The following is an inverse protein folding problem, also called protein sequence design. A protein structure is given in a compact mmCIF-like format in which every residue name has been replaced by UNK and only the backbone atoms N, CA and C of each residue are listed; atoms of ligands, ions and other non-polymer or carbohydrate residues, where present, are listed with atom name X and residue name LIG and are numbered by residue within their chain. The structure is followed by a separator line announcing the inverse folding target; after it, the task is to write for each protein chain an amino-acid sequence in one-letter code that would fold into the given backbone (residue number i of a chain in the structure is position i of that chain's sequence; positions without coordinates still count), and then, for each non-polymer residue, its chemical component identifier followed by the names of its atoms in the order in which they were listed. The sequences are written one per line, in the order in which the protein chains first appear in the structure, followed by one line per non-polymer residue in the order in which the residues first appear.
data_IF_430905806890
#
_entry.id   IF_430905806890
#
_cell.length_a   1.000
_cell.length_b   1.000
_cell.length_c   1.000
_cell.angle_alpha   90.00
_cell.angle_beta   90.00
_cell.angle_gamma   90.00
#
_symmetry.space_group_name_H-M   'P 1'
#
loop_
_entity.id
_entity.type
_entity.pdbx_description
1 polymer ?
#
# COMPACT_ATOMS: atom_id res chain seq x y z
N UNK A 1 35.99 2.13 -25.29
CA UNK A 1 34.46 1.91 -25.05
C UNK A 1 34.19 1.47 -26.37
N UNK A 2 33.34 0.07 -26.38
CA UNK A 2 33.56 -0.51 -28.06
C UNK A 2 32.06 0.05 -28.66
N UNK A 3 31.65 0.08 -29.72
CA UNK A 3 31.09 0.19 -30.24
C UNK A 3 29.66 0.16 -30.12
N UNK A 4 29.08 -1.20 -29.65
CA UNK A 4 28.19 -1.63 -28.58
C UNK A 4 27.79 -1.28 -27.23
N UNK A 5 29.07 -0.60 -26.82
CA UNK A 5 28.40 0.14 -25.40
C UNK A 5 28.01 1.15 -25.80
N UNK A 6 28.98 2.20 -26.44
CA UNK A 6 27.66 3.30 -26.72
C UNK A 6 26.04 3.38 -27.53
N UNK A 7 26.00 2.11 -28.36
CA UNK A 7 24.59 1.96 -29.06
C UNK A 7 24.16 2.02 -27.95
N UNK A 8 24.35 0.69 -26.99
CA UNK A 8 23.80 0.31 -25.78
C UNK A 8 22.96 1.89 -24.86
N UNK A 9 24.72 2.33 -24.61
CA UNK A 9 24.10 3.84 -24.03
C UNK A 9 23.22 4.59 -24.49
N UNK A 10 23.50 4.61 -25.62
CA UNK A 10 22.80 5.69 -26.27
C UNK A 10 20.89 5.50 -26.56
N UNK A 11 20.51 4.02 -26.71
CA UNK A 11 19.66 3.37 -26.39
C UNK A 11 18.69 4.10 -24.91
N UNK A 12 19.86 3.32 -24.13
CA UNK A 12 19.63 3.72 -22.88
C UNK A 12 18.72 4.65 -22.38
N UNK A 13 19.52 5.96 -22.66
CA UNK A 13 19.56 7.43 -22.53
C UNK A 13 18.04 7.72 -23.74
N UNK A 14 18.28 7.50 -24.88
CA UNK A 14 16.66 7.73 -25.39
C UNK A 14 15.42 7.00 -24.59
N UNK A 15 15.23 6.28 -24.35
CA UNK A 15 14.54 5.38 -23.69
C UNK A 15 13.54 6.09 -22.50
N UNK A 16 14.74 6.51 -21.43
CA UNK A 16 14.59 7.14 -20.23
C UNK A 16 13.85 8.86 -20.73
N UNK A 17 14.53 8.95 -21.64
CA UNK A 17 14.25 10.97 -22.36
C UNK A 17 12.72 10.53 -22.86
N UNK A 18 12.53 9.42 -23.85
CA UNK A 18 10.90 9.52 -24.29
C UNK A 18 9.72 9.77 -22.97
N UNK A 19 10.50 8.35 -21.68
CA UNK A 19 9.68 8.07 -20.89
C UNK A 19 9.53 9.84 -19.87
N UNK A 20 10.14 10.31 -19.93
CA UNK A 20 10.08 11.64 -19.27
C UNK A 20 9.26 12.63 -20.14
N UNK A 21 9.33 12.89 -21.15
CA UNK A 21 8.42 13.72 -22.81
C UNK A 21 7.18 13.35 -22.50
N UNK A 22 6.48 12.18 -21.40
CA UNK A 22 5.30 12.15 -21.39
C UNK A 22 4.84 12.78 -20.07
N UNK A 23 4.11 14.10 -20.63
CA UNK A 23 3.73 15.62 -19.66
C UNK A 23 2.25 15.41 -19.78
N UNK A 24 1.08 14.47 -19.92
CA UNK A 24 -0.18 14.69 -19.66
C UNK A 24 -0.41 14.74 -18.47
N UNK A 25 -0.82 16.02 -17.89
CA UNK A 25 -1.40 15.95 -16.53
C UNK A 25 -2.40 15.11 -15.89
N UNK A 26 -1.44 14.42 -15.33
CA UNK A 26 -2.63 13.17 -14.93
C UNK A 26 -3.97 13.94 -13.78
N UNK A 27 -4.45 14.09 -13.89
CA UNK A 27 -5.66 14.68 -13.02
C UNK A 27 -6.36 13.99 -12.29
N UNK A 28 -6.05 13.38 -11.09
CA UNK A 28 -6.99 12.72 -10.13
C UNK A 28 -8.28 13.43 -9.50
N UNK A 29 -9.44 12.57 -10.13
CA UNK A 29 -10.46 13.59 -9.18
C UNK A 29 -11.66 12.28 -9.07
N UNK A 30 -12.35 12.24 -8.09
CA UNK A 30 -13.54 11.36 -7.99
C UNK A 30 -13.52 10.45 -6.77
N UNK A 31 -14.05 9.28 -6.68
CA UNK A 31 -13.82 7.95 -5.83
C UNK A 31 -12.64 7.18 -6.41
N UNK A 32 -11.96 6.96 -4.92
CA UNK A 32 -10.73 5.98 -5.19
C UNK A 32 -10.88 4.99 -4.02
N UNK A 33 -11.06 3.67 -5.22
CA UNK A 33 -10.80 2.18 -4.78
C UNK A 33 -9.33 1.52 -4.73
N UNK A 34 -9.34 0.80 -3.50
CA UNK A 34 -7.73 0.16 -3.81
C UNK A 34 -8.08 -1.22 -2.78
N UNK A 35 -7.19 -2.27 -3.09
CA UNK A 35 -7.36 -3.48 -2.23
C UNK A 35 -5.46 -3.54 -2.15
N UNK A 36 -5.13 -4.03 -1.22
CA UNK A 36 -3.48 -4.33 -1.12
C UNK A 36 -3.38 -6.06 0.09
N UNK A 37 -2.03 -6.16 -0.33
CA UNK A 37 -2.12 -7.26 0.41
C UNK A 37 -0.66 -6.89 1.34
N UNK A 38 -0.26 -7.34 3.15
CA UNK A 38 0.51 -6.69 3.28
C UNK A 38 1.13 -7.97 4.54
N UNK A 39 2.21 -7.13 5.18
CA UNK A 39 2.43 -7.57 6.78
C UNK A 39 3.15 -6.49 7.63
N UNK A 40 3.12 -6.95 8.47
CA UNK A 40 4.21 -6.08 9.83
C UNK A 40 4.56 -7.07 11.35
N UNK A 41 4.38 -6.10 11.91
CA UNK A 41 5.30 -6.54 13.33
C UNK A 41 3.80 -6.38 14.43
N UNK A 42 3.67 -7.22 15.23
CA UNK A 42 2.55 -7.23 16.38
C UNK A 42 3.44 -7.27 17.59
N UNK A 43 3.45 -6.38 18.46
CA UNK A 43 4.15 -5.89 19.73
C UNK A 43 3.13 -6.18 20.76
N UNK A 44 3.73 -7.55 21.58
CA UNK A 44 2.44 -7.97 22.64
C UNK A 44 3.12 -8.84 23.61
N UNK A 45 3.12 -7.82 24.88
CA UNK A 45 4.00 -7.91 25.87
C UNK A 45 5.10 -8.38 26.02
N UNK A 46 5.75 -7.32 25.48
CA UNK A 46 7.58 -7.48 25.18
C UNK A 46 7.77 -8.50 23.88
N UNK A 47 7.16 -9.37 23.24
CA UNK A 47 7.09 -10.17 22.08
C UNK A 47 6.73 -9.44 20.48
N UNK A 48 7.91 -9.86 19.80
CA UNK A 48 7.55 -9.34 18.47
C UNK A 48 6.70 -10.22 17.87
N UNK A 49 5.68 -10.84 17.11
CA UNK A 49 5.61 -11.23 15.92
C UNK A 49 5.04 -10.75 14.81
N UNK A 50 5.10 -11.75 13.63
CA UNK A 50 5.20 -11.73 12.47
C UNK A 50 3.40 -11.67 12.54
N UNK A 51 2.97 -10.44 11.40
CA UNK A 51 1.73 -10.13 11.08
C UNK A 51 1.32 -10.75 9.49
N UNK A 52 0.41 -11.48 8.97
CA UNK A 52 0.09 -11.07 7.86
C UNK A 52 -1.02 -10.25 7.65
N UNK A 53 -1.61 -9.55 6.32
CA UNK A 53 -2.72 -8.73 6.56
C UNK A 53 -3.15 -8.83 4.99
N UNK A 54 -4.17 -9.60 4.87
CA UNK A 54 -5.00 -9.67 3.54
C UNK A 54 -6.33 -10.34 3.74
N UNK A 55 -7.79 -9.57 2.66
CA UNK A 55 -7.48 -8.16 2.69
C UNK A 55 -7.69 -7.00 3.24
N UNK A 56 -6.71 -6.39 2.43
CA UNK A 56 -6.96 -4.99 3.14
C UNK A 56 -7.36 -3.76 1.89
N UNK A 57 -8.75 -3.44 1.90
CA UNK A 57 -8.94 -2.58 1.37
C UNK A 57 -9.35 -0.77 1.98
N UNK A 58 -9.33 0.05 0.36
CA UNK A 58 -9.22 1.50 0.62
C UNK A 58 -10.26 2.05 -0.43
N UNK A 59 -10.91 2.76 0.56
CA UNK A 59 -12.26 3.47 -0.31
C UNK A 59 -12.32 4.82 -0.08
N UNK A 60 -12.36 5.58 -0.71
CA UNK A 60 -12.55 7.46 -0.14
C UNK A 60 -13.19 8.27 -1.55
N UNK A 61 -12.51 9.43 -1.45
CA UNK A 61 -13.03 10.43 -2.67
C UNK A 61 -11.18 11.39 -2.86
N UNK A 62 -11.11 11.91 -3.70
CA UNK A 62 -10.00 12.75 -4.12
C UNK A 62 -10.46 14.51 -3.57
N UNK A 63 -9.81 15.38 -2.45
CA UNK A 63 -10.59 16.40 -2.43
C UNK A 63 -9.85 17.44 -3.53
N UNK A 64 -8.66 16.76 -3.79
CA UNK A 64 -7.94 17.90 -5.44
C UNK A 64 -7.19 16.87 -5.67
N UNK A 65 -6.79 17.31 -6.84
CA UNK A 65 -5.68 16.29 -7.49
C UNK A 65 -4.33 15.52 -7.23
N UNK A 66 -3.57 16.65 -5.50
CA UNK A 66 -2.65 15.55 -4.73
C UNK A 66 -3.74 15.39 -3.72
N UNK A 67 -4.64 15.39 -3.07
CA UNK A 67 -4.98 14.77 -1.93
C UNK A 67 -6.50 14.28 -1.64
N UNK A 68 -5.87 12.59 -1.26
CA UNK A 68 -7.78 12.12 -0.98
C UNK A 68 -7.74 12.03 0.48
N UNK A 69 -9.24 11.90 0.66
CA UNK A 69 -9.72 11.40 2.01
C UNK A 69 -10.23 10.08 1.77
N UNK A 70 -9.89 9.30 2.89
CA UNK A 70 -9.89 7.66 2.05
C UNK A 70 -10.00 7.02 3.90
N UNK A 71 -10.77 6.07 3.43
CA UNK A 71 -11.07 4.96 4.72
C UNK A 71 -10.07 3.56 4.40
N UNK A 72 -8.96 3.59 5.12
CA UNK A 72 -8.75 1.96 5.33
C UNK A 72 -8.83 1.27 6.08
N UNK A 73 -8.98 0.43 5.64
CA UNK A 73 -9.59 -1.18 6.90
C UNK A 73 -8.86 -2.06 6.22
N UNK A 74 -7.70 -2.34 6.82
CA UNK A 74 -6.51 -3.71 7.03
C UNK A 74 -7.34 -4.18 8.21
N UNK A 75 -7.12 -5.95 7.24
CA UNK A 75 -7.42 -7.31 7.87
C UNK A 75 -6.33 -7.90 8.04
N UNK A 76 -6.33 -8.85 8.99
CA UNK A 76 -5.08 -9.52 9.25
C UNK A 76 -5.28 -10.56 10.01
N UNK A 77 -4.12 -11.35 9.88
CA UNK A 77 -4.08 -13.03 11.60
C UNK A 77 -2.49 -12.89 11.64
N UNK A 78 -2.31 -13.20 13.06
CA UNK A 78 -1.11 -13.69 13.35
C UNK A 78 -1.07 -14.87 14.65
N UNK A 79 -0.18 -15.44 15.04
CA UNK A 79 -0.62 -16.28 16.02
C UNK A 79 0.23 -16.61 17.26
N UNK A 80 -0.54 -16.46 18.37
CA UNK A 80 -0.29 -16.14 19.95
C UNK A 80 -0.72 -17.37 20.51
N UNK A 81 0.24 -17.92 20.97
CA UNK A 81 0.15 -19.71 21.70
C UNK A 81 -0.63 -19.97 21.50
N UNK A 82 -0.04 -20.48 19.94
CA UNK A 82 -0.43 -21.47 18.99
C UNK A 82 -2.44 -21.16 19.05
N UNK A 83 -2.68 -20.36 19.12
CA UNK A 83 -4.42 -20.26 18.64
C UNK A 83 -3.77 -18.91 17.60
N UNK A 84 -4.97 -18.88 16.33
CA UNK A 84 -5.12 -17.41 15.58
C UNK A 84 -5.94 -16.32 16.31
N UNK A 85 -5.14 -15.34 16.16
CA UNK A 85 -5.81 -14.07 16.27
C UNK A 85 -5.55 -13.09 15.14
N UNK A 86 -7.23 -12.39 15.17
CA UNK A 86 -7.19 -11.31 13.47
C UNK A 86 -7.53 -9.93 14.09
N UNK A 87 -7.37 -9.50 13.41
CA UNK A 87 -7.39 -7.86 13.59
C UNK A 87 -7.94 -7.55 12.44
N UNK A 88 -9.13 -6.21 12.50
CA UNK A 88 -9.65 -5.45 12.17
C UNK A 88 -9.43 -4.08 12.25
N UNK A 89 -8.86 -3.31 11.31
CA UNK A 89 -8.79 -1.83 11.42
C UNK A 89 -9.80 -0.91 10.81
N UNK A 90 -10.79 0.27 11.25
CA UNK A 90 -11.28 1.24 10.63
C UNK A 90 -10.08 2.10 11.02
N UNK A 91 -9.51 2.68 9.39
CA UNK A 91 -8.27 3.93 10.07
C UNK A 91 -9.17 5.16 8.96
N UNK A 92 -9.25 6.21 9.26
CA UNK A 92 -9.71 7.50 8.57
C UNK A 92 -8.33 7.77 8.19
N UNK A 93 -7.95 8.20 6.82
CA UNK A 93 -7.10 8.19 6.30
C UNK A 93 -6.81 9.32 4.81
N UNK A 94 -5.36 9.94 5.46
CA UNK A 94 -5.16 11.33 3.87
C UNK A 94 -4.23 10.46 3.10
N UNK A 95 -4.14 10.30 2.02
CA UNK A 95 -3.36 9.99 1.24
C UNK A 95 -2.46 11.37 0.13
N UNK A 96 -1.84 11.58 0.29
CA UNK A 96 -0.92 12.46 -0.99
C UNK A 96 -0.16 12.49 -1.82
N UNK A 97 -0.17 12.18 -3.17
CA UNK A 97 0.52 12.19 -3.81
C UNK A 97 1.42 13.05 -4.00
N UNK A 98 3.31 12.72 -3.89
CA UNK A 98 4.16 13.52 -3.74
C UNK A 98 4.63 13.42 -5.56
N UNK A 99 4.27 12.21 -6.02
CA UNK A 99 4.76 12.37 -7.57
C UNK A 99 3.12 11.86 -8.63
N UNK A 100 3.54 11.56 -9.76
CA UNK A 100 2.18 11.23 -10.11
C UNK A 100 1.56 9.57 -9.77
N UNK A 101 3.10 8.95 -9.83
CA UNK A 101 2.70 7.52 -8.88
C UNK A 101 3.29 7.07 -7.71
N UNK A 102 4.06 8.07 -6.87
CA UNK A 102 4.24 7.43 -5.75
C UNK A 102 3.62 8.94 -4.48
N UNK A 103 2.51 7.97 -3.79
CA UNK A 103 2.01 9.18 -2.60
C UNK A 103 2.43 8.45 -1.17
N UNK A 104 2.02 8.89 -0.54
CA UNK A 104 2.22 8.95 1.11
C UNK A 104 1.03 8.89 1.52
N UNK A 105 0.38 7.55 2.59
CA UNK A 105 -0.83 7.47 2.84
C UNK A 105 -0.34 7.17 4.57
N UNK A 106 -1.35 8.15 5.18
CA UNK A 106 -1.44 7.78 6.74
C UNK A 106 -2.63 7.93 7.38
N UNK A 107 -2.97 7.61 8.43
CA UNK A 107 -3.96 7.80 8.85
C UNK A 107 -3.69 6.56 10.72
N UNK A 108 -5.07 7.56 11.19
CA UNK A 108 -5.03 7.26 12.74
C UNK A 108 -6.28 6.70 12.78
N UNK A 109 -6.71 5.58 13.39
CA UNK A 109 -8.18 4.74 13.83
C UNK A 109 -7.85 3.91 14.76
N UNK A 110 -9.19 3.11 15.06
CA UNK A 110 -9.46 1.95 16.09
C UNK A 110 -9.00 1.15 15.14
N UNK A 111 -8.38 -0.27 15.84
CA UNK A 111 -8.40 -1.35 15.10
C UNK A 111 -9.51 -2.56 16.94
N UNK A 112 -10.17 -3.74 15.99
CA UNK A 112 -10.39 -4.68 16.84
C UNK A 112 -9.83 -6.06 16.76
N UNK A 113 -9.75 -6.77 17.90
CA UNK A 113 -8.82 -7.96 17.66
C UNK A 113 -9.77 -9.05 17.96
N UNK A 114 -9.91 -9.94 17.29
CA UNK A 114 -10.79 -11.20 17.63
C UNK A 114 -10.28 -12.48 16.84
N UNK A 115 -10.84 -13.53 17.59
CA UNK A 115 -10.78 -14.67 16.64
C UNK A 115 -10.86 -14.99 15.40
N UNK A 116 -10.00 -15.61 14.05
CA UNK A 116 -10.77 -15.22 13.00
C UNK A 116 -11.94 -15.72 12.45
N UNK A 117 -12.58 -15.09 11.71
CA UNK A 117 -14.23 -15.69 11.41
C UNK A 117 -14.17 -16.66 10.29
N UNK A 118 -12.89 -16.79 9.49
CA UNK A 118 -12.36 -17.77 9.06
C UNK A 118 -11.30 -18.38 9.41
N UNK A 119 -10.75 -20.04 8.85
CA UNK A 119 -9.33 -20.45 9.33
C UNK A 119 -8.28 -20.08 8.41
N UNK A 120 -7.34 -19.71 8.47
CA UNK A 120 -6.63 -19.52 7.22
C UNK A 120 -5.65 -20.35 7.35
N UNK A 121 -5.28 -21.81 6.70
CA UNK A 121 -4.58 -22.61 6.38
C UNK A 121 -3.34 -21.32 5.45
N UNK A 122 -2.26 -21.32 5.57
CA UNK A 122 -1.08 -20.79 5.20
C UNK A 122 0.09 -21.97 4.52
N UNK A 123 -0.35 -22.94 3.97
CA UNK A 123 0.53 -23.82 3.79
C UNK A 123 1.58 -23.41 3.13
#
# INVERSE_FOLDING_TARGET
MKLHQIIFIALFLATTATFAQNKEAFTRKGFVFGTSIGGGIHLLDGDIKGRFSVPNFKVGVMVNPKLGILLYLPGGTYKQEGEERAFEGFIPTAQYWLTDKFYLNAGVGLAVETTPFYKVDYA
#
